data_IF_343347208709
#
_entry.id   IF_343347208709
#
_cell.length_a   1.000
_cell.length_b   1.000
_cell.length_c   1.000
_cell.angle_alpha   90.00
_cell.angle_beta   90.00
_cell.angle_gamma   90.00
#
_symmetry.space_group_name_H-M   'P 1'
#
loop_
_entity.id
_entity.type
_entity.pdbx_description
1 polymer ?
#
# COMPACT_ATOMS: atom_id res chain seq x y z
N UNK A 1 4.76 7.48 0.69
CA UNK A 1 5.12 8.08 1.26
C UNK A 1 6.98 8.39 1.31
N UNK A 2 7.30 9.04 0.64
CA UNK A 2 8.78 9.35 0.24
C UNK A 2 9.65 9.64 1.47
N UNK A 3 10.67 8.99 1.82
CA UNK A 3 11.39 9.25 3.34
C UNK A 3 12.58 9.84 2.37
N UNK A 4 13.30 10.92 3.00
CA UNK A 4 14.16 11.69 2.70
C UNK A 4 15.55 10.49 3.40
N UNK A 5 16.65 10.52 2.48
CA UNK A 5 17.71 9.77 2.86
C UNK A 5 18.44 11.02 3.21
N UNK A 6 19.16 10.66 4.39
CA UNK A 6 20.21 11.84 5.00
C UNK A 6 21.06 12.36 4.32
N UNK A 7 21.57 11.84 2.80
CA UNK A 7 22.55 11.98 1.97
C UNK A 7 21.88 12.57 0.69
N UNK A 8 20.41 12.78 0.64
CA UNK A 8 19.58 13.31 -0.75
C UNK A 8 19.57 15.34 -0.45
N UNK A 9 20.96 15.31 -1.46
CA UNK A 9 21.10 16.50 -1.65
C UNK A 9 19.94 17.35 -2.15
N UNK A 10 18.87 17.26 -2.97
CA UNK A 10 17.57 17.87 -2.87
C UNK A 10 16.90 17.01 -3.37
N UNK A 11 14.91 17.42 -3.48
CA UNK A 11 13.72 16.85 -3.76
C UNK A 11 14.10 16.30 -4.66
N UNK A 12 14.79 16.03 -6.05
CA UNK A 12 14.58 15.41 -6.91
C UNK A 12 15.28 14.04 -6.24
N UNK A 13 16.04 13.78 -5.98
CA UNK A 13 16.64 12.86 -5.38
C UNK A 13 16.07 12.16 -4.59
N UNK A 14 14.69 12.20 -4.02
CA UNK A 14 13.87 11.62 -2.95
C UNK A 14 12.86 10.51 -4.06
N UNK A 15 13.18 9.04 -3.52
CA UNK A 15 12.77 8.49 -4.11
C UNK A 15 11.52 7.99 -3.44
N UNK A 16 10.52 6.66 -4.13
CA UNK A 16 9.61 6.26 -3.50
C UNK A 16 10.02 4.92 -2.44
N UNK A 17 9.57 4.61 -1.49
CA UNK A 17 9.66 3.63 -0.33
C UNK A 17 9.87 2.08 -0.93
N UNK A 18 8.86 1.62 -1.95
CA UNK A 18 8.48 0.64 -3.28
C UNK A 18 8.52 0.99 -4.59
N UNK A 19 9.77 1.09 -5.16
CA UNK A 19 9.63 1.40 -6.51
C UNK A 19 9.34 0.51 -7.06
N UNK A 20 8.31 -0.27 -7.30
CA UNK A 20 7.42 -1.72 -7.87
C UNK A 20 7.39 -1.45 -9.44
N UNK A 21 7.45 -1.67 -10.33
CA UNK A 21 7.10 -1.77 -11.82
C UNK A 21 5.77 -2.36 -12.38
N UNK A 22 5.66 -3.32 -11.77
CA UNK A 22 4.34 -4.29 -11.65
C UNK A 22 3.31 -4.89 -10.72
N UNK A 23 2.08 -5.18 -10.94
CA UNK A 23 1.89 -5.78 -10.04
C UNK A 23 1.49 -6.92 -10.44
N UNK A 24 1.27 -7.80 -9.83
CA UNK A 24 0.14 -9.34 -10.42
C UNK A 24 -0.76 -9.72 -9.82
N UNK A 25 -1.77 -9.83 -10.30
CA UNK A 25 -2.33 -9.98 -11.88
C UNK A 25 -2.82 -8.86 -12.51
N UNK A 26 -2.89 -7.58 -11.87
CA UNK A 26 -3.22 -6.16 -11.58
C UNK A 26 -2.25 -5.48 -13.30
N UNK A 27 -1.50 -5.96 -13.31
CA UNK A 27 -0.40 -4.88 -14.38
C UNK A 27 -0.43 -6.00 -15.92
N UNK A 28 -0.58 -5.77 -17.05
CA UNK A 28 -0.64 -6.33 -18.54
C UNK A 28 0.52 -7.05 -18.81
N UNK A 29 1.01 -8.60 -18.95
CA UNK A 29 2.17 -9.12 -19.12
C UNK A 29 2.96 -8.19 -20.27
N UNK A 30 3.96 -7.91 -19.86
CA UNK A 30 4.90 -7.22 -20.60
C UNK A 30 5.27 -7.94 -21.96
N UNK A 31 5.54 -7.35 -23.37
CA UNK A 31 5.74 -7.66 -24.26
C UNK A 31 7.05 -9.08 -24.18
N UNK A 32 8.00 -9.18 -22.99
CA UNK A 32 9.08 -9.94 -22.91
C UNK A 32 8.38 -11.30 -22.36
N UNK A 33 8.79 -12.34 -22.57
CA UNK A 33 8.33 -13.85 -22.14
C UNK A 33 8.67 -13.34 -20.46
N UNK A 34 7.76 -13.47 -19.72
CA UNK A 34 7.87 -13.89 -18.55
C UNK A 34 8.02 -14.96 -17.66
N UNK A 35 9.31 -14.89 -16.90
CA UNK A 35 9.95 -16.11 -16.81
C UNK A 35 9.00 -16.65 -14.84
N UNK A 36 8.33 -18.11 -15.26
CA UNK A 36 7.34 -18.07 -14.23
C UNK A 36 7.98 -19.36 -13.42
N UNK A 37 7.69 -19.11 -11.51
CA UNK A 37 8.49 -20.06 -10.72
C UNK A 37 7.67 -21.77 -11.08
N UNK A 38 8.34 -22.07 -10.30
CA UNK A 38 7.47 -23.55 -10.15
C UNK A 38 5.94 -23.71 -10.00
N UNK A 39 5.21 -22.56 -9.52
CA UNK A 39 4.20 -22.41 -9.22
C UNK A 39 3.34 -21.62 -10.15
N UNK A 40 4.42 -21.61 -11.38
CA UNK A 40 3.10 -20.83 -12.85
C UNK A 40 2.90 -19.39 -12.64
N UNK A 41 3.66 -18.78 -11.27
CA UNK A 41 3.31 -17.06 -10.93
C UNK A 41 5.00 -16.75 -11.61
N UNK A 42 4.79 -15.26 -12.26
CA UNK A 42 5.52 -14.61 -12.57
C UNK A 42 6.47 -14.56 -11.87
N UNK A 43 8.24 -14.60 -12.18
CA UNK A 43 8.76 -14.50 -11.21
C UNK A 43 9.76 -12.91 -11.55
N UNK A 44 9.17 -11.96 -11.79
CA UNK A 44 9.99 -10.60 -11.42
C UNK A 44 10.15 -10.14 -10.39
N UNK A 45 11.25 -9.64 -10.01
CA UNK A 45 12.18 -9.14 -9.01
C UNK A 45 11.23 -7.67 -8.97
N UNK A 46 10.77 -6.91 -10.20
CA UNK A 46 10.23 -5.43 -10.00
C UNK A 46 8.61 -6.03 -9.54
N UNK A 47 8.11 -6.97 -9.59
CA UNK A 47 6.96 -7.01 -8.56
C UNK A 47 6.40 -6.47 -7.50
N UNK A 48 5.42 -5.71 -7.51
CA UNK A 48 5.51 -4.91 -6.53
C UNK A 48 5.42 -5.37 -4.91
N UNK A 49 4.70 -6.37 -4.56
CA UNK A 49 5.34 -7.62 -3.50
C UNK A 49 6.00 -7.96 -3.43
N UNK A 50 6.93 -8.33 -4.19
CA UNK A 50 8.72 -8.61 -4.06
C UNK A 50 9.57 -7.29 -3.52
N UNK A 51 8.77 -6.16 -4.02
CA UNK A 51 9.50 -4.82 -3.78
C UNK A 51 9.15 -4.57 -1.96
N UNK A 52 8.05 -5.04 -1.66
CA UNK A 52 7.50 -4.29 -0.48
C UNK A 52 8.16 -5.66 0.59
N UNK A 53 8.06 -6.89 0.15
CA UNK A 53 9.05 -8.00 0.99
C UNK A 53 10.40 -7.80 1.37
N UNK A 54 11.31 -7.24 0.32
CA UNK A 54 12.52 -6.79 0.36
C UNK A 54 12.21 -5.25 1.69
N UNK A 55 11.49 -4.86 1.97
CA UNK A 55 11.46 -3.88 3.12
C UNK A 55 11.01 -5.00 4.47
N UNK A 56 9.91 -5.25 4.43
CA UNK A 56 8.61 -5.43 5.26
C UNK A 56 9.28 -7.01 5.84
N UNK A 57 10.15 -7.61 4.88
CA UNK A 57 10.47 -9.02 5.33
C UNK A 57 8.92 -9.99 4.84
N UNK A 58 9.52 -11.35 4.28
CA UNK A 58 8.81 -12.01 3.77
C UNK A 58 7.41 -12.24 5.17
N UNK A 59 6.39 -12.52 4.69
CA UNK A 59 4.75 -12.50 5.46
C UNK A 59 5.31 -14.30 6.59
N UNK A 60 5.31 -14.85 7.39
CA UNK A 60 4.55 -15.65 7.93
C UNK A 60 3.14 -16.47 7.72
N UNK A 61 3.10 -17.36 8.23
CA UNK A 61 1.28 -18.05 7.99
C UNK A 61 0.34 -17.61 8.52
N UNK A 62 0.85 -16.88 10.12
CA UNK A 62 0.22 -16.04 10.61
C UNK A 62 -0.33 -15.22 10.04
N UNK A 63 0.73 -14.15 9.55
CA UNK A 63 0.26 -12.50 9.04
C UNK A 63 -0.71 -12.81 7.71
N UNK A 64 -0.65 -13.56 6.82
CA UNK A 64 -1.44 -14.52 6.04
C UNK A 64 -2.35 -15.09 6.23
N UNK A 65 -3.30 -14.59 7.31
CA UNK A 65 -4.17 -15.67 7.11
C UNK A 65 -5.62 -14.79 7.33
N UNK A 66 -5.26 -13.55 6.93
CA UNK A 66 -6.50 -12.70 6.47
C UNK A 66 -6.80 -13.09 4.67
N UNK A 67 -6.07 -13.44 4.49
CA UNK A 67 -6.22 -14.12 2.59
C UNK A 67 -7.23 -15.24 2.67
N UNK A 68 -8.10 -14.98 2.32
CA UNK A 68 -9.28 -16.02 1.78
C UNK A 68 -9.38 -16.54 0.58
N UNK A 69 -8.86 -16.36 -0.41
CA UNK A 69 -8.49 -17.00 -1.80
C UNK A 69 -7.12 -17.75 -1.98
N UNK A 70 -7.34 -18.78 -2.01
CA UNK A 70 -6.35 -19.81 -2.42
C UNK A 70 -5.34 -19.90 -3.70
N UNK A 71 -5.20 -19.07 -4.63
CA UNK A 71 -4.51 -19.13 -5.37
C UNK A 71 -3.34 -17.69 -4.58
N UNK A 72 -4.56 -16.83 -4.18
CA UNK A 72 -3.50 -15.31 -3.46
C UNK A 72 -2.59 -16.27 -2.43
N UNK A 73 -3.13 -16.95 -2.10
CA UNK A 73 -2.49 -17.70 -0.42
C UNK A 73 -0.97 -18.46 -1.19
N UNK A 74 -1.87 -19.32 -2.74
CA UNK A 74 -0.30 -20.05 -2.92
C UNK A 74 0.78 -19.07 -3.57
N UNK A 75 0.47 -17.86 -4.55
CA UNK A 75 1.68 -16.79 -4.82
C UNK A 75 2.21 -15.86 -4.02
N UNK A 76 1.45 -15.70 -2.65
CA UNK A 76 2.49 -15.00 -1.18
C UNK A 76 3.15 -16.28 -0.87
N UNK A 77 3.01 -17.33 -0.70
CA UNK A 77 3.68 -19.00 -0.14
C UNK A 77 5.35 -19.02 -1.62
N UNK A 78 4.27 -18.55 -2.56
CA UNK A 78 5.70 -18.82 -3.61
C UNK A 78 6.94 -17.46 -3.54
N UNK A 79 6.19 -16.47 -3.60
CA UNK A 79 7.07 -15.27 -2.94
C UNK A 79 7.96 -15.47 -1.90
N UNK A 80 7.33 -16.15 -0.86
CA UNK A 80 8.08 -16.17 0.38
C UNK A 80 8.96 -17.10 0.63
N UNK A 81 9.33 -18.34 -0.69
CA UNK A 81 10.55 -18.96 -0.42
C UNK A 81 11.75 -18.66 0.12
N UNK A 82 11.68 -17.62 -0.61
CA UNK A 82 13.05 -16.59 -0.41
C UNK A 82 13.01 -16.29 0.90
N UNK A 83 12.71 -16.76 1.64
CA UNK A 83 12.57 -15.73 2.90
C UNK A 83 13.74 -14.58 3.17
N UNK A 84 13.13 -13.58 3.39
CA UNK A 84 13.48 -12.34 3.53
C UNK A 84 13.16 -11.54 4.70
N UNK A 85 14.35 -10.81 5.48
CA UNK A 85 13.85 -10.11 6.48
C UNK A 85 13.17 -9.15 6.67
N UNK A 86 13.20 -8.35 7.04
CA UNK A 86 12.37 -7.03 7.47
C UNK A 86 13.72 -6.11 7.38
N UNK A 87 14.31 -5.30 6.72
CA UNK A 87 15.15 -4.40 6.91
C UNK A 87 15.14 -3.15 8.75
N UNK A 88 16.08 -3.25 8.99
CA UNK A 88 16.52 -2.28 10.14
C UNK A 88 16.29 -0.81 9.74
N UNK A 89 15.28 -0.12 10.09
CA UNK A 89 14.74 1.50 9.67
C UNK A 89 15.80 2.02 10.15
N UNK A 90 16.35 2.12 11.19
CA UNK A 90 17.38 2.81 11.94
C UNK A 90 18.24 3.09 10.79
N UNK A 91 19.08 1.93 10.87
CA UNK A 91 20.10 1.89 9.27
C UNK A 91 19.96 2.07 7.78
N UNK A 92 18.35 2.09 7.55
CA UNK A 92 18.19 2.68 5.81
C UNK A 92 17.78 4.06 5.98
N UNK A 93 17.51 4.86 7.39
CA UNK A 93 16.51 6.34 7.23
C UNK A 93 17.76 6.24 8.76
N UNK A 94 18.89 6.92 8.61
CA UNK A 94 19.98 7.63 9.53
C UNK A 94 19.39 9.02 9.95
N UNK A 95 19.35 9.22 11.05
CA UNK A 95 19.26 10.77 11.57
C UNK A 95 17.72 10.67 11.53
N UNK A 96 16.77 9.37 10.93
CA UNK A 96 15.55 9.77 11.81
C UNK A 96 15.22 9.34 13.61
N UNK A 97 14.09 10.37 14.19
CA UNK A 97 13.84 9.89 15.11
C UNK A 97 13.25 8.43 15.54
N UNK A 98 13.36 8.28 16.97
CA UNK A 98 12.77 7.11 17.10
C UNK A 98 11.21 7.08 16.90
N UNK A 99 10.53 8.20 17.18
CA UNK A 99 9.21 7.92 16.91
C UNK A 99 8.59 7.88 15.38
N UNK A 100 9.07 8.93 14.63
CA UNK A 100 9.08 8.59 13.29
C UNK A 100 9.64 7.17 13.00
N UNK A 101 10.18 6.41 13.20
CA UNK A 101 10.65 5.24 12.91
C UNK A 101 9.70 4.24 13.27
N UNK A 102 9.13 4.13 14.80
CA UNK A 102 8.39 3.52 15.34
C UNK A 102 6.67 3.52 14.76
N UNK A 103 6.32 5.08 14.60
CA UNK A 103 4.94 4.33 13.80
C UNK A 103 5.07 4.23 12.29
N UNK A 104 6.17 4.31 11.62
CA UNK A 104 6.35 3.72 10.19
C UNK A 104 6.60 2.20 10.25
N UNK A 105 7.41 1.60 11.36
CA UNK A 105 6.87 -0.11 11.62
C UNK A 105 5.39 -0.27 11.39
N UNK A 106 4.73 0.51 12.47
CA UNK A 106 3.77 0.16 12.71
C UNK A 106 2.55 0.54 11.74
N UNK A 107 2.75 1.28 10.49
CA UNK A 107 2.11 1.71 9.31
C UNK A 107 2.26 0.17 8.31
N UNK A 108 3.56 -0.37 8.42
CA UNK A 108 3.68 -1.14 6.99
C UNK A 108 4.03 -2.15 7.87
N UNK A 109 3.12 -2.56 8.84
CA UNK A 109 2.46 -4.37 9.07
C UNK A 109 2.00 -4.63 8.38
N UNK A 110 2.17 -6.16 7.77
CA UNK A 110 1.51 -7.02 6.57
C UNK A 110 0.46 -7.06 6.51
N UNK A 111 -0.32 -7.60 7.85
CA UNK A 111 -1.75 -8.01 8.32
C UNK A 111 -2.37 -6.64 8.78
N UNK A 112 -3.19 -6.38 7.59
CA UNK A 112 -4.24 -5.19 8.00
C UNK A 112 -4.96 -5.61 9.56
N UNK A 113 -5.54 -6.58 9.96
CA UNK A 113 -5.94 -6.53 11.17
C UNK A 113 -4.90 -6.08 12.50
N UNK A 114 -3.98 -6.13 12.42
CA UNK A 114 -2.84 -5.84 13.14
C UNK A 114 -2.20 -4.61 12.88
N UNK A 115 -2.00 -3.88 11.80
CA UNK A 115 -1.46 -2.93 11.19
C UNK A 115 -2.25 -1.73 12.25
N UNK A 116 -1.72 -0.75 12.77
CA UNK A 116 -1.84 0.56 13.51
C UNK A 116 -3.13 1.01 12.25
N UNK A 117 -4.43 1.48 13.51
CA UNK A 117 -5.35 2.10 12.56
C UNK A 117 -4.84 3.76 12.82
N UNK A 118 -6.12 4.31 11.78
CA UNK A 118 -5.65 6.12 11.73
C UNK A 118 -6.03 6.36 12.82
N UNK A 119 -7.09 6.38 13.81
CA UNK A 119 -7.08 7.21 15.35
C UNK A 119 -5.48 6.41 15.73
N UNK A 120 -5.51 5.39 15.53
CA UNK A 120 -3.91 5.39 16.71
C UNK A 120 -2.99 5.80 15.81
N UNK A 121 -2.68 6.41 14.51
CA UNK A 121 -1.94 6.85 13.92
C UNK A 121 -1.54 8.30 14.49
N UNK A 122 -3.32 9.13 14.46
CA UNK A 122 -3.21 10.47 14.81
C UNK A 122 -2.89 10.67 16.69
N UNK A 123 -3.05 9.67 16.91
CA UNK A 123 -2.42 9.50 18.91
C UNK A 123 -1.19 9.02 19.10
N UNK A 124 -0.30 8.92 17.72
CA UNK A 124 1.24 8.37 17.94
C UNK A 124 1.98 9.34 18.44
N UNK A 125 2.89 9.26 19.30
CA UNK A 125 3.84 10.21 20.01
C UNK A 125 4.23 11.51 18.77
N UNK A 126 4.37 11.01 17.92
CA UNK A 126 5.43 11.83 16.71
C UNK A 126 4.29 12.66 16.40
N UNK A 127 2.71 12.72 16.24
CA UNK A 127 2.22 14.13 16.04
C UNK A 127 1.83 14.72 17.49
N UNK A 128 2.35 14.30 18.65
CA UNK A 128 2.06 15.16 19.80
C UNK A 128 2.48 17.02 20.15
N UNK A 129 3.31 16.96 18.85
CA UNK A 129 3.40 18.41 18.88
C UNK A 129 2.84 19.42 17.82
N UNK A 130 2.11 18.44 16.76
CA UNK A 130 1.18 18.88 16.35
C UNK A 130 -0.16 18.76 15.92
N UNK A 131 -0.85 17.70 16.87
CA UNK A 131 -2.42 17.32 16.76
C UNK A 131 -3.16 18.29 17.90
N UNK A 132 -4.27 18.67 17.00
CA UNK A 132 -5.10 19.48 18.01
C UNK A 132 -6.01 18.56 17.59
N UNK A 133 -6.98 18.02 18.97
CA UNK A 133 -7.51 17.05 19.28
C UNK A 133 -9.13 17.84 19.13
N UNK A 134 -9.37 18.95 19.24
CA UNK A 134 -10.41 19.94 18.84
C UNK A 134 -11.27 20.30 17.63
N UNK A 135 -9.65 20.05 16.52
CA UNK A 135 -10.16 20.12 14.73
C UNK A 135 -10.11 18.33 14.19
N UNK A 136 -10.09 17.47 15.16
CA UNK A 136 -10.60 16.49 15.02
C UNK A 136 -11.93 15.75 14.83
N UNK A 137 -12.64 16.76 13.63
CA UNK A 137 -14.18 15.84 13.35
C UNK A 137 -14.09 14.91 13.31
N UNK A 138 -15.04 13.48 13.37
CA UNK A 138 -15.81 12.75 12.64
C UNK A 138 -16.45 13.00 12.05
N UNK A 139 -16.78 12.30 10.79
CA UNK A 139 -18.47 12.45 9.77
C UNK A 139 -18.98 12.11 10.55
N UNK A 140 -20.23 12.85 10.32
CA UNK A 140 -21.61 12.34 10.90
C UNK A 140 -22.17 11.30 9.87
N UNK A 141 -22.02 11.01 8.73
CA UNK A 141 -22.22 10.39 7.92
C UNK A 141 -21.35 9.30 6.96
N UNK A 142 -21.87 8.39 6.50
CA UNK A 142 -20.85 7.35 6.05
C UNK A 142 -21.57 7.87 4.49
N UNK A 143 -20.28 7.93 3.39
CA UNK A 143 -19.96 8.23 1.66
C UNK A 143 -20.51 6.82 1.16
N UNK A 144 -21.58 7.00 0.84
CA UNK A 144 -22.21 5.71 0.10
C UNK A 144 -22.36 6.04 -1.36
N UNK A 145 -21.91 5.12 -2.22
CA UNK A 145 -21.91 5.73 -3.86
C UNK A 145 -22.94 4.43 -4.07
N UNK A 146 -23.96 4.93 -5.11
CA UNK A 146 -24.44 4.32 -5.23
C UNK A 146 -24.31 2.91 -6.56
N UNK A 147 -23.21 3.23 -7.06
CA UNK A 147 -22.72 2.15 -7.93
C UNK A 147 -22.06 1.46 -7.21
N UNK A 148 -21.38 1.22 -5.84
CA UNK A 148 -20.82 0.39 -5.44
C UNK A 148 -21.32 -0.93 -5.09
N UNK A 149 -22.49 -1.06 -4.83
CA UNK A 149 -23.68 -2.21 -4.85
C UNK A 149 -24.57 -3.16 -6.01
N UNK A 150 -24.03 -1.66 -7.22
CA UNK A 150 -24.25 -2.64 -8.67
C UNK A 150 -23.52 -3.62 -9.43
N UNK A 151 -23.99 -4.92 -8.76
CA UNK A 151 -23.05 -5.91 -9.30
C UNK A 151 -23.43 -6.32 -10.85
N UNK A 152 -24.11 -5.38 -11.64
CA UNK A 152 -24.12 -4.93 -12.92
C UNK A 152 -23.12 -4.06 -13.74
N UNK A 153 -22.79 -3.56 -13.20
CA UNK A 153 -21.51 -1.83 -13.42
C UNK A 153 -20.92 -2.32 -14.21
N UNK A 154 -21.53 -2.07 -15.69
CA UNK A 154 -20.90 -1.78 -17.07
C UNK A 154 -20.07 -0.61 -17.19
N UNK A 155 -18.84 -0.96 -18.28
CA UNK A 155 -17.98 0.18 -18.07
C UNK A 155 -18.65 1.58 -18.59
N UNK A 156 -19.75 0.95 -19.84
CA UNK A 156 -20.76 1.86 -20.25
C UNK A 156 -21.39 2.87 -19.25
N UNK A 157 -21.78 2.22 -18.13
CA UNK A 157 -22.39 2.71 -17.06
C UNK A 157 -21.92 3.37 -16.22
N UNK A 158 -20.48 3.14 -15.40
CA UNK A 158 -19.29 3.84 -15.42
C UNK A 158 -19.00 5.25 -15.97
N UNK A 159 -18.33 4.99 -17.48
CA UNK A 159 -18.30 6.23 -18.12
C UNK A 159 -19.68 7.84 -18.45
N UNK A 160 -20.86 6.98 -18.34
CA UNK A 160 -22.14 7.68 -18.07
C UNK A 160 -22.20 8.43 -16.80
N UNK A 161 -21.67 7.86 -15.49
CA UNK A 161 -21.86 7.78 -14.31
C UNK A 161 -20.69 9.34 -13.80
N UNK A 162 -19.60 8.94 -14.43
CA UNK A 162 -19.02 10.01 -14.55
C UNK A 162 -18.74 11.24 -15.19
N UNK A 163 -19.36 10.73 -16.54
CA UNK A 163 -19.70 12.38 -17.48
C UNK A 163 -20.99 12.82 -16.31
N UNK A 164 -21.68 12.43 -16.06
CA UNK A 164 -22.67 12.99 -14.79
C UNK A 164 -21.82 14.05 -13.99
N UNK A 165 -21.25 13.21 -13.50
CA UNK A 165 -20.40 13.85 -12.26
C UNK A 165 -19.77 15.19 -12.67
N UNK A 166 -19.15 15.29 -14.04
CA UNK A 166 -18.17 16.50 -14.39
C UNK A 166 -19.27 17.20 -14.79
N UNK A 167 -20.43 16.65 -15.81
CA UNK A 167 -21.00 18.13 -16.21
C UNK A 167 -21.63 18.63 -14.79
N UNK A 168 -22.12 18.33 -13.71
CA UNK A 168 -22.60 19.10 -12.45
C UNK A 168 -21.44 20.17 -11.79
N UNK A 169 -20.34 19.54 -11.71
CA UNK A 169 -18.82 20.57 -11.49
C UNK A 169 -19.19 21.84 -12.80
N UNK A 170 -18.99 21.51 -14.01
CA UNK A 170 -18.92 22.66 -14.99
C UNK A 170 -20.47 23.28 -14.53
N UNK A 171 -21.59 22.99 -14.15
CA UNK A 171 -22.78 24.09 -13.73
C UNK A 171 -22.48 25.14 -12.69
N UNK A 172 -21.50 24.72 -11.52
CA UNK A 172 -21.42 25.34 -10.39
C UNK A 172 -20.16 26.31 -10.32
N UNK A 173 -19.40 26.54 -12.06
CA UNK A 173 -18.14 27.51 -11.97
C UNK A 173 -19.10 28.59 -13.38
#
# INVERSE_FOLDING_TARGET
MMMIKENAPTFMDRTPLFPGKSCFPLSPPGRKKVKVNEFGFPNEKADQLNVIFDVIGSPNEESMGFVTDPNAVLYLKSLSQKKKNKINFKTKFPGSDEESLDLLQKMLIFDPNKRITLKECLEHPFFKSIRDQNKEEEATFNLEFEFEGDNNLTIEKLRNLFLTVIKSYKQKV
#
